data_IF_943794321265
#
_entry.id   IF_943794321265
#
_cell.length_a   1.000
_cell.length_b   1.000
_cell.length_c   1.000
_cell.angle_alpha   90.00
_cell.angle_beta   90.00
_cell.angle_gamma   90.00
#
_symmetry.space_group_name_H-M   'P 1'
#
loop_
_entity.id
_entity.type
_entity.pdbx_description
1 polymer ?
#
# COMPACT_ATOMS: atom_id res chain seq x y z
N UNK A 1 2.10 -15.78 -16.37
CA UNK A 1 1.60 -16.68 -15.14
C UNK A 1 1.30 -16.08 -14.40
N UNK A 2 -0.24 -15.27 -13.85
CA UNK A 2 -0.46 -14.59 -12.95
C UNK A 2 -1.16 -15.07 -11.71
N UNK A 3 -0.81 -16.22 -11.27
CA UNK A 3 -1.34 -16.70 -10.08
C UNK A 3 -1.59 -15.90 -8.87
N UNK A 4 -2.56 -15.31 -8.66
CA UNK A 4 -3.02 -14.55 -7.30
C UNK A 4 -2.90 -15.20 -6.17
N UNK A 5 -1.73 -15.72 -5.73
CA UNK A 5 -0.80 -16.22 -4.86
C UNK A 5 -0.46 -15.41 -3.42
N UNK A 6 -1.24 -14.16 -3.51
CA UNK A 6 -1.26 -12.68 -2.21
C UNK A 6 -2.57 -13.27 -1.86
N UNK A 7 -2.98 -14.42 -1.45
CA UNK A 7 -4.04 -14.26 -0.56
C UNK A 7 -4.26 -15.04 0.52
N UNK A 8 -4.60 -13.81 1.58
CA UNK A 8 -4.65 -14.39 3.21
C UNK A 8 -6.02 -15.32 3.09
N UNK A 9 -6.11 -15.82 3.99
CA UNK A 9 -7.23 -16.80 4.57
C UNK A 9 -8.19 -16.25 5.08
N UNK A 10 -9.19 -15.35 4.25
CA UNK A 10 -10.44 -14.58 4.68
C UNK A 10 -11.38 -15.53 5.35
N UNK A 11 -12.03 -14.22 6.20
CA UNK A 11 -13.11 -14.69 7.58
C UNK A 11 -14.67 -14.47 5.97
N UNK A 12 -15.77 -15.67 5.69
CA UNK A 12 -16.80 -15.18 4.85
C UNK A 12 -17.42 -14.77 5.38
N UNK A 13 -18.58 -13.80 4.50
CA UNK A 13 -20.00 -13.55 5.27
C UNK A 13 -20.58 -14.30 6.41
N UNK A 14 -20.86 -15.13 6.13
CA UNK A 14 -21.56 -15.82 7.08
C UNK A 14 -20.77 -16.83 8.17
N UNK A 15 -19.55 -16.23 8.56
CA UNK A 15 -18.99 -16.44 9.37
C UNK A 15 -18.62 -15.69 10.37
N UNK A 16 -19.38 -14.28 9.89
CA UNK A 16 -19.86 -12.90 10.87
C UNK A 16 -21.05 -13.44 11.87
N UNK A 17 -20.81 -13.18 13.55
CA UNK A 17 -21.95 -13.24 14.25
C UNK A 17 -23.05 -12.68 13.50
N UNK A 18 -24.39 -13.41 14.21
CA UNK A 18 -25.82 -12.76 13.51
C UNK A 18 -25.92 -11.87 14.03
N UNK A 19 -26.00 -11.43 15.22
CA UNK A 19 -25.78 -9.87 15.62
C UNK A 19 -24.94 -8.57 14.81
N UNK A 20 -23.88 -9.27 13.91
CA UNK A 20 -22.99 -8.49 13.73
C UNK A 20 -23.83 -8.11 12.53
N UNK A 21 -24.21 -9.19 11.08
CA UNK A 21 -24.75 -8.95 10.01
C UNK A 21 -26.22 -8.58 10.09
N UNK A 22 -27.29 -8.61 11.13
CA UNK A 22 -28.00 -7.92 11.17
C UNK A 22 -27.87 -6.51 11.15
N UNK A 23 -26.82 -5.90 12.06
CA UNK A 23 -26.88 -4.74 12.42
C UNK A 23 -26.16 -3.88 11.05
N UNK A 24 -25.51 -4.80 10.22
CA UNK A 24 -25.13 -3.96 9.03
C UNK A 24 -26.54 -4.06 7.63
N UNK A 25 -26.90 -5.20 7.89
CA UNK A 25 -28.53 -5.24 7.14
C UNK A 25 -29.26 -3.74 7.45
N UNK A 26 -29.58 -3.76 8.45
CA UNK A 26 -29.91 -2.36 9.36
C UNK A 26 -29.81 -1.08 9.03
N UNK A 27 -28.15 -1.16 9.21
CA UNK A 27 -27.51 0.30 8.62
C UNK A 27 -27.78 0.82 7.34
N UNK A 28 -27.89 -0.66 6.63
CA UNK A 28 -27.68 -0.47 5.27
C UNK A 28 -29.31 -0.44 4.52
N UNK A 29 -30.18 -0.36 5.43
CA UNK A 29 -31.30 0.07 5.26
C UNK A 29 -32.30 -1.14 3.97
N UNK A 30 -31.03 -2.74 4.17
CA UNK A 30 -31.73 -3.95 3.01
C UNK A 30 -31.15 -4.71 3.51
N UNK A 31 -31.51 -6.21 3.39
CA UNK A 31 -31.13 -7.44 3.58
C UNK A 31 -30.37 -7.83 2.48
N UNK A 32 -29.03 -8.52 2.83
CA UNK A 32 -27.83 -9.25 2.15
C UNK A 32 -28.46 -9.96 1.23
N UNK A 33 -28.71 -10.18 -0.06
CA UNK A 33 -28.77 -11.13 -0.90
C UNK A 33 -27.65 -12.44 -1.52
N UNK A 34 -26.40 -11.74 -2.05
CA UNK A 34 -25.32 -12.65 -1.92
C UNK A 34 -23.99 -11.70 -1.20
N UNK A 35 -22.94 -12.51 -0.51
CA UNK A 35 -21.86 -12.50 -0.65
C UNK A 35 -20.60 -12.64 -1.18
N UNK A 36 -19.98 -12.28 -1.99
CA UNK A 36 -18.43 -12.36 -2.64
C UNK A 36 -17.32 -11.78 -1.94
N UNK A 37 -16.77 -13.02 -1.48
CA UNK A 37 -15.29 -12.59 -0.69
C UNK A 37 -14.48 -12.25 -1.40
N UNK A 38 -14.09 -11.28 -1.34
CA UNK A 38 -12.90 -10.42 -2.56
C UNK A 38 -11.27 -11.70 -2.24
N UNK A 39 -10.68 -11.68 -3.29
CA UNK A 39 -9.29 -12.41 -3.04
C UNK A 39 -8.54 -11.31 -2.99
N UNK A 40 -7.18 -11.84 -2.74
CA UNK A 40 -5.97 -10.73 -2.92
C UNK A 40 -6.01 -9.84 -1.61
N UNK A 41 -4.78 -9.60 -1.25
CA UNK A 41 -4.43 -8.77 -0.34
C UNK A 41 -3.69 -9.66 1.07
N UNK A 42 -3.15 -9.19 1.93
CA UNK A 42 -2.47 -9.96 3.29
C UNK A 42 -3.51 -9.62 4.32
N UNK A 43 -4.20 -9.26 4.64
CA UNK A 43 -5.05 -9.21 6.03
C UNK A 43 -6.70 -10.00 5.65
N UNK A 44 -6.76 -11.08 6.75
CA UNK A 44 -7.65 -12.39 6.59
C UNK A 44 -8.63 -11.65 7.56
N UNK A 45 -9.13 -10.68 7.78
CA UNK A 45 -10.50 -9.86 7.92
C UNK A 45 -11.20 -10.62 6.80
N UNK A 46 -12.47 -10.23 7.16
CA UNK A 46 -13.76 -9.78 5.99
C UNK A 46 -13.25 -9.15 5.18
N UNK A 47 -13.34 -9.17 3.83
CA UNK A 47 -13.24 -8.33 2.42
C UNK A 47 -13.89 -8.88 1.56
N UNK A 48 -15.43 -8.49 1.20
CA UNK A 48 -16.94 -8.76 0.31
C UNK A 48 -17.13 -7.95 -0.51
N UNK A 49 -17.80 -8.02 -1.33
CA UNK A 49 -18.58 -7.24 -1.87
C UNK A 49 -19.99 -7.94 -1.52
N UNK A 50 -21.14 -6.88 -1.05
CA UNK A 50 -22.40 -7.56 -0.98
C UNK A 50 -23.68 -7.19 -1.76
N UNK A 51 -24.22 -7.69 -1.92
CA UNK A 51 -25.28 -7.56 -3.16
C UNK A 51 -26.20 -7.09 -2.49
N UNK A 52 -26.97 -6.12 -1.96
CA UNK A 52 -28.29 -5.55 -1.33
C UNK A 52 -29.76 -5.93 -2.29
N UNK A 53 -30.80 -6.02 -1.64
CA UNK A 53 -31.98 -6.56 -1.63
C UNK A 53 -32.49 -5.35 -2.89
N UNK A 54 -32.10 -4.23 -2.00
CA UNK A 54 -32.60 -2.91 -3.16
C UNK A 54 -32.17 -2.74 -4.53
N UNK A 55 -31.13 -4.05 -4.63
CA UNK A 55 -30.01 -3.54 -5.94
C UNK A 55 -28.84 -2.80 -5.80
N UNK A 56 -28.64 -2.08 -5.13
CA UNK A 56 -27.42 -1.29 -4.66
C UNK A 56 -25.98 -2.88 -4.45
N UNK A 57 -25.13 -2.18 -4.42
CA UNK A 57 -23.66 -3.31 -4.23
C UNK A 57 -23.44 -2.14 -2.91
N UNK A 58 -22.13 -2.70 -2.01
CA UNK A 58 -21.35 -1.97 -1.47
C UNK A 58 -20.37 -3.18 -0.70
N UNK A 59 -18.92 -2.78 -0.18
CA UNK A 59 -18.11 -3.79 0.05
C UNK A 59 -17.75 -2.95 1.27
N UNK A 60 -18.09 -4.38 2.22
CA UNK A 60 -17.59 -4.32 3.23
C UNK A 60 -16.09 -4.86 3.56
N UNK A 61 -15.69 -4.42 4.83
CA UNK A 61 -14.54 -5.02 5.44
C UNK A 61 -15.07 -4.90 7.27
N UNK A 62 -14.25 -6.46 7.72
CA UNK A 62 -14.79 -6.85 9.07
C UNK A 62 -13.32 -7.41 9.71
N UNK A 63 -12.99 -6.98 11.47
CA UNK A 63 -12.43 -7.86 11.92
C UNK A 63 -12.70 -8.07 12.85
N UNK A 64 -12.38 -9.22 14.06
CA UNK A 64 -12.38 -9.16 15.68
C UNK A 64 -11.71 -7.82 16.30
N UNK A 65 -12.02 -7.17 16.59
CA UNK A 65 -11.27 -6.05 17.54
C UNK A 65 -10.28 -6.51 18.54
N UNK A 66 -10.47 -7.77 18.80
CA UNK A 66 -8.85 -8.46 19.38
C UNK A 66 -7.86 -8.54 18.56
N UNK A 67 -8.17 -8.51 17.40
CA UNK A 67 -7.52 -9.25 16.32
C UNK A 67 -6.52 -8.02 16.56
N UNK A 68 -4.72 -8.93 16.28
CA UNK A 68 -3.47 -7.78 16.20
C UNK A 68 -3.41 -6.94 14.55
N UNK A 69 -4.07 -7.26 13.81
CA UNK A 69 -4.72 -6.23 12.96
C UNK A 69 -5.47 -5.08 13.11
N UNK A 70 -6.32 -5.41 14.32
CA UNK A 70 -7.43 -4.53 14.34
C UNK A 70 -6.95 -2.89 14.73
N UNK A 71 -6.38 -2.84 15.13
CA UNK A 71 -5.45 -1.04 15.27
C UNK A 71 -5.32 -0.59 13.21
N UNK A 72 -4.82 -1.69 12.37
CA UNK A 72 -4.88 -1.10 11.30
C UNK A 72 -6.16 -0.76 10.46
N UNK A 73 -7.16 -1.50 11.01
CA UNK A 73 -8.83 -1.33 10.31
C UNK A 73 -9.51 -0.16 11.16
N UNK A 74 -9.02 0.38 12.48
CA UNK A 74 -9.30 1.66 13.34
C UNK A 74 -8.59 2.87 12.46
N UNK A 75 -7.09 2.43 12.18
CA UNK A 75 -7.07 3.65 11.10
C UNK A 75 -7.10 3.98 9.93
N UNK A 76 -7.54 2.77 8.83
CA UNK A 76 -8.38 2.65 7.29
C UNK A 76 -9.77 3.27 8.01
N UNK A 77 -10.29 2.98 9.00
CA UNK A 77 -11.43 3.89 9.17
C UNK A 77 -11.35 5.65 9.59
N UNK A 78 -10.84 5.72 10.67
CA UNK A 78 -10.04 7.16 10.69
C UNK A 78 -9.43 7.67 9.37
N UNK A 79 -8.81 7.16 8.50
CA UNK A 79 -8.76 7.78 7.66
C UNK A 79 -9.54 7.83 6.52
N UNK A 80 -10.49 6.89 5.92
CA UNK A 80 -11.53 7.00 4.73
C UNK A 80 -12.57 7.88 5.35
N UNK A 81 -12.90 8.41 6.60
CA UNK A 81 -13.91 9.03 7.11
C UNK A 81 -13.39 10.55 7.25
N UNK A 82 -11.97 11.13 6.47
CA UNK A 82 -11.47 12.22 6.30
C UNK A 82 -11.13 12.54 5.27
N UNK A 83 -10.99 11.46 4.60
CA UNK A 83 -10.96 11.64 2.97
C UNK A 83 -11.60 12.71 2.44
N UNK A 84 -10.78 13.91 1.53
CA UNK A 84 -11.89 15.27 0.69
C UNK A 84 -12.58 13.91 -0.26
N UNK A 85 -13.95 14.50 -0.47
CA UNK A 85 -14.67 13.76 -1.60
C UNK A 85 -14.32 13.45 -2.89
N UNK A 86 -12.84 14.56 -3.32
CA UNK A 86 -12.37 14.71 -4.10
C UNK A 86 -11.24 13.70 -4.49
N UNK A 87 -10.61 13.39 -3.29
CA UNK A 87 -9.94 12.12 -3.34
C UNK A 87 -10.37 10.73 -3.88
N UNK A 88 -9.48 9.91 -4.89
CA UNK A 88 -9.97 8.73 -5.93
C UNK A 88 -9.82 7.44 -4.76
N UNK A 89 -10.66 7.76 -4.19
CA UNK A 89 -10.83 6.55 -3.33
C UNK A 89 -12.44 6.37 -3.10
N UNK A 90 -13.10 4.65 -2.55
CA UNK A 90 -14.40 4.25 -2.23
C UNK A 90 -14.94 5.40 -1.14
N UNK A 91 -16.13 5.95 -1.02
CA UNK A 91 -16.46 6.64 0.07
C UNK A 91 -17.50 5.66 1.24
N UNK A 92 -16.35 6.05 2.40
CA UNK A 92 -16.93 5.73 3.70
C UNK A 92 -18.10 5.74 3.71
N UNK A 93 -19.71 4.68 3.81
CA UNK A 93 -20.70 4.94 3.91
C UNK A 93 -21.29 5.07 5.63
N UNK A 94 -20.52 4.26 6.61
CA UNK A 94 -20.50 3.79 7.66
C UNK A 94 -19.48 2.78 8.50
N UNK A 95 -19.36 3.01 9.52
CA UNK A 95 -18.41 2.05 10.27
C UNK A 95 -19.34 1.34 11.46
N UNK A 96 -19.17 0.55 12.14
CA UNK A 96 -19.76 -0.12 13.30
C UNK A 96 -18.43 -0.37 14.07
N UNK A 97 -18.93 0.31 15.21
CA UNK A 97 -17.77 -0.87 16.60
C UNK A 97 -18.85 -1.27 17.37
N UNK A 98 -19.29 -2.58 17.19
CA UNK A 98 -19.57 -3.81 18.17
C UNK A 98 -19.27 -3.89 19.05
N UNK A 99 -20.06 -4.49 19.89
CA UNK A 99 -19.43 -5.82 20.69
C UNK A 99 -18.32 -6.99 19.75
N UNK A 100 -16.55 -6.72 20.04
CA UNK A 100 -16.17 -7.89 19.36
C UNK A 100 -15.53 -7.23 18.11
N UNK A 101 -16.37 -6.54 17.42
CA UNK A 101 -16.41 -6.07 16.21
C UNK A 101 -15.62 -4.87 15.41
N UNK A 102 -14.48 -4.91 14.86
CA UNK A 102 -14.97 -3.51 13.90
C UNK A 102 -14.82 -3.48 12.40
N UNK A 103 -16.16 -2.73 11.95
CA UNK A 103 -16.98 -3.19 10.67
C UNK A 103 -16.70 -1.81 10.12
N UNK A 104 -16.13 -1.97 8.44
CA UNK A 104 -16.50 -0.83 7.52
C UNK A 104 -17.04 -0.82 6.37
N UNK A 105 -18.08 0.04 6.16
CA UNK A 105 -19.10 -0.35 4.58
C UNK A 105 -18.65 1.05 3.53
N UNK A 106 -18.13 0.57 2.87
CA UNK A 106 -17.68 1.62 1.58
C UNK A 106 -18.38 1.23 0.51
N UNK A 107 -18.87 2.71 -0.35
CA UNK A 107 -18.92 2.54 -1.68
C UNK A 107 -18.39 0.90 -2.85
N UNK A 108 -19.08 0.50 -3.34
CA UNK A 108 -18.31 -0.76 -3.76
C UNK A 108 -17.96 -0.04 -5.38
N UNK A 109 -16.72 -0.45 -5.54
CA UNK A 109 -16.48 -0.06 -6.83
C UNK A 109 -15.84 -1.07 -8.07
N UNK A 110 -16.71 -1.06 -8.91
CA UNK A 110 -16.32 -1.92 -9.82
C UNK A 110 -15.48 -1.80 -10.50
N UNK A 111 -14.55 -2.89 -11.21
CA UNK A 111 -13.34 -2.78 -12.01
C UNK A 111 -12.41 -3.82 -11.57
N UNK A 112 -11.34 -4.11 -12.23
CA UNK A 112 -10.04 -4.21 -12.14
C UNK A 112 -8.60 -4.02 -11.16
N UNK A 113 -7.95 -4.60 -11.10
CA UNK A 113 -6.13 -4.37 -10.78
C UNK A 113 -5.70 -3.95 -11.62
N UNK A 114 -5.35 -2.79 -11.79
CA UNK A 114 -4.59 -2.08 -13.39
C UNK A 114 -3.51 -3.39 -13.57
N UNK A 115 -3.24 -3.02 -14.76
CA UNK A 115 -1.58 -3.77 -14.71
C UNK A 115 -0.52 -2.76 -15.83
N UNK A 116 0.25 -2.72 -14.91
CA UNK A 116 1.68 -1.60 -14.99
C UNK A 116 2.53 -2.13 -16.49
N UNK A 117 2.14 -3.26 -17.00
CA UNK A 117 2.39 -3.73 -18.46
C UNK A 117 2.02 -3.00 -19.61
N UNK A 118 0.75 -2.29 -19.14
CA UNK A 118 -0.49 -1.71 -20.22
C UNK A 118 0.01 -0.05 -20.04
N UNK A 119 0.62 0.14 -21.03
CA UNK A 119 0.59 1.68 -21.28
C UNK A 119 -0.68 2.41 -20.71
N UNK A 120 -1.52 2.47 -21.04
CA UNK A 120 -2.89 3.21 -20.99
C UNK A 120 -3.53 2.86 -19.78
N UNK A 121 -3.10 1.51 -19.13
CA UNK A 121 -4.04 1.19 -17.75
C UNK A 121 -2.32 2.28 -16.56
N UNK A 122 -0.74 2.16 -16.83
CA UNK A 122 0.26 2.96 -16.27
C UNK A 122 -0.20 4.62 -16.54
N UNK A 123 -0.68 4.59 -17.36
CA UNK A 123 -0.90 6.59 -17.72
C UNK A 123 -1.84 6.75 -16.75
N UNK A 124 -3.02 6.29 -16.15
CA UNK A 124 -3.93 6.01 -15.73
C UNK A 124 -3.95 6.30 -14.03
N UNK A 125 -2.74 5.18 -13.66
CA UNK A 125 -2.12 5.25 -12.38
C UNK A 125 -1.58 6.25 -12.35
N UNK A 126 -0.73 6.78 -12.67
CA UNK A 126 0.20 7.94 -12.78
C UNK A 126 -0.32 9.31 -12.75
N UNK A 127 -1.22 9.07 -13.16
CA UNK A 127 -2.54 10.74 -13.00
C UNK A 127 -2.46 10.58 -11.90
N UNK A 128 -3.53 9.14 -11.60
CA UNK A 128 -4.05 9.04 -10.25
C UNK A 128 -3.23 9.90 -9.05
N UNK A 129 -1.83 9.45 -9.72
CA UNK A 129 -0.89 9.67 -8.28
C UNK A 129 -0.55 11.22 -8.41
N UNK A 130 -0.69 11.73 -9.16
CA UNK A 130 -0.80 13.41 -9.68
C UNK A 130 -1.78 13.95 -8.82
N UNK A 131 -2.77 13.34 -9.21
CA UNK A 131 -4.41 13.75 -8.27
C UNK A 131 -3.99 13.36 -6.94
N UNK A 132 -4.13 12.68 -6.57
CA UNK A 132 -3.39 12.04 -5.08
C UNK A 132 -2.38 13.53 -4.96
N UNK A 133 -1.45 13.69 -5.08
CA UNK A 133 -0.85 14.82 -4.77
C UNK A 133 -0.84 16.33 -4.95
N UNK A 134 -1.87 16.39 -5.43
CA UNK A 134 -2.90 17.63 -5.70
C UNK A 134 -3.96 17.94 -4.52
N UNK A 135 -4.86 16.31 -4.66
CA UNK A 135 -5.70 17.17 -3.92
C UNK A 135 -5.53 16.50 -2.15
N UNK A 136 -3.89 16.39 -1.89
CA UNK A 136 -3.81 15.59 -0.23
C UNK A 136 -2.81 15.97 0.32
N UNK A 137 -2.74 17.87 -0.52
CA UNK A 137 -1.44 18.75 -0.12
C UNK A 137 -2.30 19.94 0.12
N UNK A 138 -2.00 20.57 0.97
CA UNK A 138 -1.80 20.32 2.88
C UNK A 138 -2.78 19.01 3.34
N UNK A 139 -1.85 17.93 3.56
CA UNK A 139 -2.92 16.38 4.46
C UNK A 139 -3.73 17.33 4.63
N UNK A 140 -5.58 16.26 4.93
CA UNK A 140 -6.18 16.56 5.56
C UNK A 140 -6.48 16.44 6.71
N UNK A 141 -5.03 15.52 6.83
CA UNK A 141 -5.01 14.55 8.53
C UNK A 141 -3.53 15.45 8.81
N UNK A 142 -3.49 16.43 9.37
CA UNK A 142 -2.40 16.98 10.19
C UNK A 142 -1.54 16.32 11.21
N UNK A 143 -2.36 16.24 12.53
CA UNK A 143 -2.13 15.44 13.38
C UNK A 143 -1.50 13.77 12.45
N UNK A 144 -1.10 13.62 11.65
CA UNK A 144 -0.32 12.08 11.51
C UNK A 144 0.94 12.50 11.48
N UNK A 145 1.69 11.13 11.96
CA UNK A 145 3.13 11.52 12.00
C UNK A 145 3.35 12.08 10.67
N UNK A 146 4.59 11.72 10.46
CA UNK A 146 5.79 11.98 9.27
C UNK A 146 6.58 10.89 9.05
N UNK A 147 6.23 10.60 7.89
CA UNK A 147 6.82 9.55 7.23
C UNK A 147 8.23 8.82 7.94
N UNK A 148 8.91 9.95 8.29
CA UNK A 148 10.64 9.96 8.45
C UNK A 148 10.20 9.55 9.89
N UNK A 149 9.08 9.92 11.41
CA UNK A 149 9.08 9.56 12.21
C UNK A 149 8.42 8.06 12.45
N UNK A 150 7.26 7.98 11.12
CA UNK A 150 6.72 6.19 11.36
C UNK A 150 7.48 5.24 10.82
N UNK A 151 8.42 5.22 9.56
CA UNK A 151 8.95 4.48 8.78
C UNK A 151 10.24 4.76 9.23
N UNK A 152 10.95 5.90 10.07
CA UNK A 152 12.42 5.63 9.64
C UNK A 152 13.13 4.72 10.97
N UNK A 153 12.30 4.22 11.87
CA UNK A 153 12.63 2.95 12.83
C UNK A 153 12.85 1.68 12.35
N UNK A 154 12.22 1.61 10.31
CA UNK A 154 11.56 0.80 10.13
C UNK A 154 12.54 0.35 8.87
N UNK A 155 13.43 1.13 8.31
CA UNK A 155 13.50 1.73 6.59
C UNK A 155 15.32 1.34 7.23
N UNK A 156 15.50 0.68 7.88
CA UNK A 156 17.20 0.70 8.61
C UNK A 156 17.83 -0.34 8.03
N UNK A 157 17.82 -1.45 6.92
CA UNK A 157 17.97 -2.76 6.77
C UNK A 157 19.39 -2.66 6.19
N UNK A 158 19.82 -1.94 5.53
CA UNK A 158 20.99 -1.73 5.21
C UNK A 158 21.98 -1.27 6.20
N UNK A 159 21.60 -0.21 7.03
CA UNK A 159 22.73 0.02 8.06
C UNK A 159 22.69 -1.33 9.34
N UNK A 160 20.96 -2.02 9.80
CA UNK A 160 21.84 -3.01 10.66
C UNK A 160 22.54 -4.42 9.91
N UNK A 161 22.31 -4.43 8.85
CA UNK A 161 22.90 -4.99 8.25
C UNK A 161 24.80 -5.22 8.23
N UNK A 162 25.15 -3.91 7.76
CA UNK A 162 26.70 -3.13 8.42
C UNK A 162 26.86 -3.08 9.73
N UNK A 163 25.99 -2.78 10.67
CA UNK A 163 26.27 -2.65 11.95
C UNK A 163 26.52 -3.99 12.52
N UNK A 164 25.66 -5.72 11.98
CA UNK A 164 26.04 -6.72 12.10
C UNK A 164 26.73 -8.06 11.41
N UNK A 165 26.57 -8.56 11.56
CA UNK A 165 27.21 -10.06 10.18
C UNK A 165 25.89 -9.98 9.79
N UNK A 166 26.04 -9.38 7.91
CA UNK A 166 25.46 -9.09 6.97
C UNK A 166 24.91 -10.91 7.00
N UNK A 167 23.84 -11.08 6.13
CA UNK A 167 23.15 -12.63 5.68
C UNK A 167 24.58 -12.84 4.84
N UNK A 168 24.38 -13.98 5.18
CA UNK A 168 24.99 -15.08 4.29
C UNK A 168 24.62 -15.40 2.54
N UNK A 169 23.35 -15.11 2.33
CA UNK A 169 22.70 -14.76 1.15
C UNK A 169 22.54 -13.70 0.54
N UNK A 170 23.02 -12.76 1.05
CA UNK A 170 22.86 -11.66 0.50
C UNK A 170 24.30 -11.15 -0.66
N UNK A 171 23.33 -10.72 -1.84
CA UNK A 171 24.24 -10.55 -2.95
C UNK A 171 25.18 -10.03 -3.14
N UNK A 172 26.32 -10.04 -4.10
CA UNK A 172 27.69 -10.06 -4.65
C UNK A 172 27.75 -8.04 -4.51
N UNK A 173 26.73 -7.24 -4.92
CA UNK A 173 26.91 -6.21 -4.95
C UNK A 173 26.25 -5.87 -3.97
N UNK A 174 25.64 -5.93 -2.93
CA UNK A 174 25.17 -5.36 -2.21
C UNK A 174 26.07 -5.42 -0.96
N UNK A 175 26.76 -6.75 -1.03
CA UNK A 175 27.84 -7.25 0.16
C UNK A 175 29.03 -6.37 0.04
N UNK A 176 29.46 -5.94 -1.53
CA UNK A 176 30.51 -5.23 -1.78
C UNK A 176 30.44 -3.79 -1.40
N UNK A 177 29.01 -2.82 -1.47
CA UNK A 177 28.52 -1.79 -1.13
C UNK A 177 27.89 -1.68 -0.15
N UNK A 178 27.83 -2.30 0.97
CA UNK A 178 27.16 -2.56 2.12
C UNK A 178 27.22 -0.64 2.95
N UNK A 179 28.43 -0.12 3.19
CA UNK A 179 28.74 0.50 3.61
C UNK A 179 27.84 1.77 3.05
N UNK A 180 28.22 1.47 2.10
CA UNK A 180 27.80 3.36 1.05
C UNK A 180 25.98 2.59 0.93
N UNK A 181 25.71 1.84 0.95
CA UNK A 181 24.13 1.41 1.42
C UNK A 181 23.77 1.78 1.97
N UNK A 182 24.21 1.74 3.66
CA UNK A 182 24.04 2.43 5.01
C UNK A 182 23.88 3.70 5.08
N UNK A 183 25.07 4.40 4.70
CA UNK A 183 25.41 5.88 4.44
C UNK A 183 24.25 6.25 3.76
N UNK A 184 24.17 5.91 1.89
CA UNK A 184 22.78 6.35 1.33
C UNK A 184 21.23 6.04 2.86
N UNK A 185 21.14 5.01 2.89
CA UNK A 185 20.20 4.52 3.28
C UNK A 185 19.75 5.87 4.60
N UNK A 186 20.93 6.10 5.39
CA UNK A 186 20.84 7.17 6.20
C UNK A 186 19.91 8.31 5.93
N UNK A 187 20.34 8.89 4.74
CA UNK A 187 19.97 10.38 4.36
C UNK A 187 18.92 10.53 3.74
N UNK A 188 17.85 9.07 3.51
CA UNK A 188 16.39 9.40 3.32
C UNK A 188 15.78 10.30 4.02
N UNK A 189 15.73 10.27 5.32
CA UNK A 189 14.52 10.77 6.15
C UNK A 189 14.54 12.63 6.11
N UNK A 190 16.10 13.02 5.33
CA UNK A 190 16.74 14.64 5.23
C UNK A 190 15.53 15.19 4.31
N UNK A 191 15.25 14.37 2.65
CA UNK A 191 14.63 14.36 1.83
C UNK A 191 12.91 14.41 1.86
N UNK A 192 12.40 13.45 3.14
CA UNK A 192 11.23 13.18 2.95
C UNK A 192 10.17 14.11 3.74
N UNK A 193 10.62 15.45 4.22
CA UNK A 193 9.93 15.97 4.76
C UNK A 193 8.92 16.83 3.95
N UNK A 194 7.36 16.89 4.17
CA UNK A 194 6.47 17.31 3.38
C UNK A 194 4.85 17.24 4.02
N UNK A 195 3.99 18.61 3.52
CA UNK A 195 3.01 18.35 4.01
C UNK A 195 1.61 17.61 3.52
N UNK A 196 2.19 16.71 2.44
CA UNK A 196 0.79 15.47 1.90
C UNK A 196 0.55 14.84 2.40
N UNK A 197 -0.88 14.31 2.65
CA UNK A 197 -1.02 12.59 2.85
C UNK A 197 -0.70 11.59 2.30
N UNK A 198 -0.13 10.55 2.28
CA UNK A 198 0.39 9.75 1.61
C UNK A 198 -0.20 8.63 2.00
N UNK A 199 -0.53 7.95 0.86
CA UNK A 199 -0.94 6.17 0.90
C UNK A 199 -0.07 5.53 2.07
N UNK A 200 1.40 5.27 1.21
CA UNK A 200 2.47 4.51 1.46
C UNK A 200 2.54 2.92 1.27
N UNK A 201 1.38 2.81 0.87
CA UNK A 201 1.26 0.96 0.22
C UNK A 201 0.56 1.34 -0.89
N UNK A 202 0.96 2.28 -1.78
CA UNK A 202 0.58 1.97 -3.37
C UNK A 202 0.63 1.32 -4.56
N UNK A 203 0.22 -0.16 -4.36
CA UNK A 203 0.27 -1.16 -4.98
C UNK A 203 -0.40 -1.52 -5.91
N UNK A 204 -0.56 -1.79 -7.42
CA UNK A 204 -1.91 -2.63 -7.83
C UNK A 204 -3.18 -3.47 -7.57
N UNK A 205 -2.48 -3.76 -6.52
CA UNK A 205 -3.54 -4.27 -5.70
C UNK A 205 -4.84 -3.84 -4.65
N UNK A 206 -3.95 -2.25 -4.73
CA UNK A 206 -4.72 -1.39 -3.84
C UNK A 206 -5.54 -0.15 -4.77
N UNK A 207 -4.87 -0.54 -5.93
CA UNK A 207 -5.96 0.13 -7.14
C UNK A 207 -6.96 -0.88 -7.29
N UNK A 208 -8.50 -0.49 -8.01
CA UNK A 208 -8.94 -0.48 -9.57
C UNK A 208 -9.14 0.62 -10.27
N UNK A 209 -8.66 -0.10 -11.26
CA UNK A 209 -9.25 0.44 -12.95
C UNK A 209 -10.93 0.54 -13.02
N UNK A 210 -11.41 1.48 -13.34
CA UNK A 210 -12.80 1.52 -13.26
C UNK A 210 -13.03 1.79 -14.52
N UNK A 211 -14.73 0.95 -15.12
CA UNK A 211 -14.86 0.87 -16.20
C UNK A 211 -14.69 2.14 -17.14
N UNK A 212 -14.96 3.38 -16.37
CA UNK A 212 -14.80 4.82 -17.05
C UNK A 212 -13.35 5.32 -17.24
N UNK A 213 -12.55 4.76 -16.64
CA UNK A 213 -10.89 4.48 -17.27
C UNK A 213 -10.23 5.44 -16.04
N UNK A 214 -10.83 5.59 -14.90
CA UNK A 214 -10.46 6.02 -13.64
C UNK A 214 -9.54 5.66 -12.45
N UNK A 215 -9.03 5.63 -11.92
CA UNK A 215 -8.75 4.71 -10.47
C UNK A 215 -9.30 5.24 -9.37
N UNK A 216 -9.30 3.75 -8.55
CA UNK A 216 -9.84 4.17 -6.89
C UNK A 216 -8.26 3.62 -6.31
N UNK A 217 -8.43 4.46 -5.13
CA UNK A 217 -7.63 3.53 -4.62
C UNK A 217 -7.78 3.36 -3.33
N UNK A 218 -7.52 2.19 -2.80
CA UNK A 218 -8.31 0.96 -1.78
C UNK A 218 -6.86 1.03 -0.64
N UNK A 219 -7.96 0.92 0.51
CA UNK A 219 -6.61 0.67 1.29
C UNK A 219 -5.83 1.17 2.43
N UNK A 220 -6.42 2.58 3.13
CA UNK A 220 -5.57 3.81 3.87
C UNK A 220 -5.45 3.38 5.06
N UNK A 221 -5.05 2.02 4.97
CA UNK A 221 -4.22 1.98 6.37
C UNK A 221 -3.15 2.18 6.79
N UNK A 222 -2.13 2.47 6.48
CA UNK A 222 -0.82 3.15 6.42
C UNK A 222 -0.54 4.47 6.45
N UNK A 223 -1.25 5.49 6.59
CA UNK A 223 -1.31 7.10 6.29
C UNK A 223 -0.13 8.12 7.01
N UNK A 224 0.41 8.57 6.73
CA UNK A 224 1.46 9.72 7.54
C UNK A 224 1.64 10.64 6.26
N UNK A 225 2.26 11.55 6.95
CA UNK A 225 2.61 13.10 6.39
C UNK A 225 3.77 12.83 6.04
N UNK A 226 4.36 13.40 4.23
CA UNK A 226 5.73 13.51 3.60
C UNK A 226 5.30 14.38 2.42
N UNK A 227 6.50 14.27 2.10
CA UNK A 227 6.74 15.04 0.35
C UNK A 227 6.11 13.93 -0.67
N UNK A 228 5.22 14.52 -1.41
CA UNK A 228 3.85 14.09 -2.25
C UNK A 228 4.59 12.95 -3.43
N UNK A 229 6.23 13.34 -3.68
CA UNK A 229 7.07 12.62 -4.76
C UNK A 229 7.17 10.63 -4.12
N UNK A 230 7.12 10.75 -2.95
CA UNK A 230 7.30 9.39 -1.94
C UNK A 230 6.48 8.36 -1.90
N UNK A 231 5.18 8.45 -2.87
CA UNK A 231 4.37 7.35 -3.38
C UNK A 231 4.56 6.69 -4.55
N UNK A 232 5.01 7.70 -5.22
CA UNK A 232 5.38 7.50 -6.57
C UNK A 232 6.28 6.64 -6.68
N UNK A 233 7.54 7.07 -5.76
CA UNK A 233 9.16 6.40 -5.81
C UNK A 233 8.94 5.65 -5.06
N UNK A 234 7.80 4.83 -3.93
CA UNK A 234 7.41 3.93 -3.30
C UNK A 234 6.85 2.45 -4.31
N UNK A 235 5.64 2.98 -5.51
CA UNK A 235 5.35 2.08 -6.34
C UNK A 235 6.59 1.62 -7.75
N UNK A 236 7.48 2.55 -7.88
CA UNK A 236 8.25 2.58 -8.75
C UNK A 236 8.84 1.24 -9.44
N UNK A 237 9.57 0.38 -8.08
CA UNK A 237 9.63 -0.88 -8.00
C UNK A 237 8.87 -1.71 -8.51
N UNK A 238 7.46 -1.84 -8.86
CA UNK A 238 6.40 -2.48 -9.03
C UNK A 238 6.56 -2.48 -10.72
N UNK A 239 6.67 -0.81 -11.05
CA UNK A 239 6.83 -0.44 -12.60
C UNK A 239 8.27 -1.00 -13.26
N UNK A 240 8.87 -0.65 -12.44
CA UNK A 240 10.52 -1.39 -13.05
C UNK A 240 10.30 -3.29 -13.39
N UNK A 241 9.90 -3.74 -12.52
CA UNK A 241 9.67 -4.94 -12.46
C UNK A 241 9.06 -5.68 -13.99
N UNK A 242 8.44 -4.85 -14.80
CA UNK A 242 8.17 -4.90 -16.11
C UNK A 242 8.64 -4.89 -17.30
N UNK A 243 10.17 -4.07 -16.55
CA UNK A 243 11.29 -3.49 -17.90
C UNK A 243 10.88 -2.09 -18.60
N UNK A 244 10.38 -1.13 -17.67
CA UNK A 244 10.23 0.04 -18.05
C UNK A 244 11.16 1.17 -17.38
N UNK A 245 11.62 1.67 -18.48
CA UNK A 245 12.41 3.29 -18.04
C UNK A 245 11.91 3.38 -17.05
N UNK A 246 12.28 3.37 -15.78
CA UNK A 246 11.45 4.12 -14.53
C UNK A 246 12.44 4.90 -14.15
N UNK A 247 13.93 5.53 -14.94
CA UNK A 247 14.36 6.42 -14.70
C UNK A 247 13.80 7.86 -15.31
N UNK A 248 13.51 7.35 -16.50
CA UNK A 248 12.81 8.28 -17.25
C UNK A 248 11.79 9.04 -16.66
N UNK A 249 10.87 8.34 -16.54
CA UNK A 249 9.59 7.84 -16.27
C UNK A 249 9.55 8.81 -14.81
N UNK A 250 10.70 8.77 -13.87
CA UNK A 250 10.93 9.73 -12.65
C UNK A 250 10.97 11.39 -13.04
N UNK A 251 12.11 11.33 -13.61
CA UNK A 251 12.78 12.29 -14.02
C UNK A 251 11.71 13.20 -15.25
N UNK A 252 10.68 12.67 -15.55
CA UNK A 252 9.83 13.66 -16.29
C UNK A 252 8.00 13.58 -15.89
N UNK A 253 8.11 12.77 -14.93
CA UNK A 253 6.67 13.11 -14.21
C UNK A 253 6.55 14.05 -13.14
N UNK A 254 5.65 14.83 -13.17
CA UNK A 254 5.19 16.13 -12.58
C UNK A 254 5.61 16.37 -11.33
N UNK A 255 5.22 14.90 -10.25
CA UNK A 255 5.35 15.24 -8.79
C UNK A 255 6.77 14.92 -8.07
N UNK A 256 7.82 14.26 -9.73
CA UNK A 256 9.14 13.90 -9.21
C UNK A 256 10.23 14.38 -10.25
N UNK A 257 9.34 15.33 -11.57
CA UNK A 257 11.01 16.06 -12.06
C UNK A 257 11.67 16.92 -11.69
N UNK A 258 11.23 17.51 -10.53
CA UNK A 258 12.54 18.80 -9.80
C UNK A 258 12.75 18.09 -8.40
N UNK A 259 13.03 16.82 -8.05
CA UNK A 259 13.34 16.47 -7.16
C UNK A 259 14.86 16.07 -7.35
N UNK A 260 15.53 16.21 -6.67
CA UNK A 260 16.89 15.65 -6.32
C UNK A 260 17.10 14.02 -6.40
N UNK A 261 17.85 13.97 -7.74
CA UNK A 261 17.87 12.12 -8.11
C UNK A 261 18.46 11.57 -6.66
N UNK A 262 19.20 12.59 -5.95
CA UNK A 262 20.07 11.24 -4.53
C UNK A 262 18.75 11.44 -3.70
N UNK A 263 17.70 12.17 -3.92
CA UNK A 263 16.69 12.03 -2.57
C UNK A 263 15.50 10.61 -3.11
N UNK A 264 15.52 10.58 -4.26
CA UNK A 264 14.53 9.41 -5.21
C UNK A 264 15.91 7.85 -4.79
N UNK A 265 16.90 8.18 -4.93
CA UNK A 265 17.99 7.10 -4.84
C UNK A 265 18.06 6.35 -3.05
N UNK A 266 18.42 7.61 -2.24
CA UNK A 266 18.20 7.48 -1.32
C UNK A 266 16.55 6.67 -0.57
N UNK A 267 15.62 6.95 -0.53
CA UNK A 267 14.44 6.19 -0.65
C UNK A 267 14.15 5.19 -0.88
N UNK A 268 14.90 5.04 -2.44
CA UNK A 268 14.23 3.70 -3.11
C UNK A 268 15.46 2.80 -2.18
N UNK A 269 16.75 3.12 -1.70
CA UNK A 269 17.83 2.12 -1.59
C UNK A 269 17.27 1.71 0.31
N UNK A 270 16.19 2.48 1.42
CA UNK A 270 15.83 2.24 1.88
C UNK A 270 14.81 1.49 1.93
N UNK A 271 14.37 1.81 1.26
CA UNK A 271 13.12 0.55 0.85
C UNK A 271 13.72 -1.10 0.42
N UNK A 272 14.63 -0.97 -0.17
CA UNK A 272 15.53 -1.92 -1.04
C UNK A 272 16.06 -2.62 0.74
N UNK A 273 16.76 -1.85 1.23
CA UNK A 273 17.14 -2.82 2.68
C UNK A 273 15.91 -3.09 3.45
N UNK A 274 14.98 -2.25 3.72
CA UNK A 274 13.33 -2.79 4.28
C UNK A 274 13.30 -4.48 3.84
N UNK A 275 12.81 -4.00 2.83
CA UNK A 275 12.78 -5.53 1.59
C UNK A 275 13.83 -6.71 2.18
N UNK A 276 14.85 -6.59 1.54
CA UNK A 276 15.66 -6.68 2.02
C UNK A 276 15.58 -8.03 3.73
N UNK A 277 15.72 -6.87 4.45
CA UNK A 277 15.43 -7.62 5.97
C UNK A 277 14.18 -8.12 6.72
N UNK A 278 13.05 -7.20 6.07
CA UNK A 278 12.01 -8.28 6.43
C UNK A 278 11.94 -9.76 5.44
N UNK A 279 12.29 -9.61 4.27
CA UNK A 279 11.82 -10.91 3.00
C UNK A 279 12.36 -11.99 4.28
N UNK A 280 13.42 -12.23 5.23
CA UNK A 280 14.32 -12.89 5.77
C UNK A 280 13.93 -13.34 7.18
N UNK A 281 12.57 -12.53 7.12
CA UNK A 281 11.57 -13.17 8.90
C UNK A 281 10.77 -14.25 8.46
N UNK A 282 10.60 -14.73 9.51
CA UNK A 282 9.23 -15.77 9.30
C UNK A 282 8.02 -15.24 8.26
N UNK A 283 7.64 -15.81 7.97
CA UNK A 283 5.97 -15.39 7.46
C UNK A 283 5.01 -15.64 8.39
N UNK A 284 4.06 -14.53 8.36
CA UNK A 284 3.05 -14.58 8.95
C UNK A 284 2.03 -15.61 9.00
N UNK A 285 1.84 -16.53 10.05
CA UNK A 285 0.83 -17.37 9.79
C UNK A 285 0.02 -17.00 8.66
N UNK A 286 -0.81 -16.25 8.52
CA UNK A 286 -2.28 -15.85 7.46
C UNK A 286 -1.84 -15.31 6.16
N UNK A 287 -0.22 -15.08 5.98
CA UNK A 287 -0.34 -14.41 4.96
C UNK A 287 1.54 -15.09 4.46
N UNK A 288 1.54 -16.27 4.24
CA UNK A 288 2.42 -16.72 3.68
C UNK A 288 2.98 -16.61 2.50
N UNK A 289 2.79 -15.85 1.90
CA UNK A 289 3.17 -14.99 0.39
C UNK A 289 3.96 -13.68 0.67
N UNK A 290 3.89 -13.09 1.73
CA UNK A 290 4.43 -11.88 2.00
C UNK A 290 5.86 -11.99 1.59
N UNK A 291 6.49 -13.05 2.32
CA UNK A 291 8.10 -12.41 2.24
C UNK A 291 8.43 -13.28 0.72
N UNK A 292 7.72 -13.83 0.26
CA UNK A 292 8.34 -14.01 -1.47
C UNK A 292 7.95 -12.57 -1.88
N UNK A 293 7.38 -12.08 -1.73
CA UNK A 293 6.75 -10.61 -2.07
C UNK A 293 8.15 -9.70 -1.62
N UNK A 294 8.36 -9.72 -0.38
CA UNK A 294 9.35 -8.71 -0.06
C UNK A 294 10.77 -9.11 -0.61
N UNK A 295 11.43 -10.53 -0.88
CA UNK A 295 12.00 -10.82 -1.42
C UNK A 295 12.45 -10.27 -2.96
N UNK A 296 11.20 -10.66 -3.79
CA UNK A 296 10.59 -10.20 -5.07
C UNK A 296 11.23 -8.61 -5.57
N UNK A 297 10.54 -7.86 -4.39
CA UNK A 297 10.88 -6.20 -4.17
C UNK A 297 11.99 -6.05 -3.93
N UNK A 298 12.81 -6.55 -2.86
CA UNK A 298 14.18 -6.06 -2.52
C UNK A 298 15.37 -6.30 -4.08
N UNK A 299 15.09 -7.80 -4.85
CA UNK A 299 15.65 -8.03 -5.78
C UNK A 299 15.95 -7.30 -6.91
N UNK A 300 14.30 -6.93 -7.28
CA UNK A 300 14.02 -5.97 -8.27
C UNK A 300 14.85 -4.84 -7.80
N UNK A 301 14.40 -4.13 -7.05
CA UNK A 301 15.05 -2.60 -6.56
C UNK A 301 16.45 -2.49 -6.35
N UNK A 302 17.06 -3.53 -5.89
CA UNK A 302 18.46 -3.94 -5.59
C UNK A 302 19.13 -3.68 -6.91
N UNK A 303 18.61 -4.44 -7.99
CA UNK A 303 19.27 -4.49 -9.10
C UNK A 303 19.23 -3.68 -9.91
N UNK A 304 18.17 -2.51 -9.79
CA UNK A 304 17.60 -1.13 -10.50
C UNK A 304 18.71 -0.31 -9.82
N UNK A 305 18.67 -0.15 -8.12
CA UNK A 305 19.69 0.66 -7.64
C UNK A 305 21.17 0.44 -8.21
N UNK A 306 21.93 -0.82 -8.74
CA UNK A 306 23.13 -1.21 -9.04
C UNK A 306 23.61 -0.22 -10.37
N UNK A 307 22.26 -0.29 -11.26
CA UNK A 307 22.56 0.21 -12.26
C UNK A 307 22.22 1.92 -12.39
N UNK A 308 21.31 2.79 -11.39
CA UNK A 308 21.08 4.20 -11.07
C UNK A 308 22.43 4.28 -10.46
N UNK A 309 22.84 3.57 -9.62
CA UNK A 309 24.18 4.25 -8.81
C UNK A 309 25.58 3.99 -9.11
N UNK A 310 25.37 3.37 -10.51
CA UNK A 310 27.01 2.92 -11.09
C UNK A 310 27.84 2.42 -10.31
N UNK A 311 27.85 2.14 -9.19
CA UNK A 311 28.45 1.40 -8.40
C UNK A 311 29.86 0.34 -8.51
#
# INVERSE_FOLDING_TARGET
>A
MDGNDNSANRIRWNELPDVVRAEIEHRSGARVRAATTQPGGFSHGLAARLELSDGRDVFVKAIDSDDSLAAMYRTELETAARLPSTAPAPALRFSLDTPGWLVAIFDYVPGHHPRLDRPAELAAVLSTIEQLAATLTPSPLPDLPTIAQDYGPQLQGWRRFAEHQPPADLDDWSRRNLDKLAELESTWTDHAAGETLLHTDLRPDNMLLRPDGAIAVLDWAWPCRGAAWIDLVALSPAIAAHGIDTDRLLATHPVTSDIDPVAVSAFLCALAGYWAAKSREPAPPRSPSLRRYQARSARVTTDWLGRRLRW
#
